data_IF_017809635220
#
_entry.id   IF_017809635220
#
_cell.length_a   1.000
_cell.length_b   1.000
_cell.length_c   1.000
_cell.angle_alpha   90.00
_cell.angle_beta   90.00
_cell.angle_gamma   90.00
#
_symmetry.space_group_name_H-M   'P 1'
#
loop_
_entity.id
_entity.type
_entity.pdbx_description
1 polymer ?
#
# COMPACT_ATOMS: atom_id res chain seq x y z
N UNK A 1 -1.63 -11.20 -20.69
CA UNK A 1 -2.55 -12.37 -19.18
C UNK A 1 -1.34 -12.23 -18.06
N UNK A 2 -1.48 -11.70 -17.18
CA UNK A 2 -0.48 -11.00 -16.24
C UNK A 2 -1.09 -11.45 -14.87
N UNK A 3 -0.08 -12.11 -13.85
CA UNK A 3 -0.24 -12.07 -12.55
C UNK A 3 -0.90 -11.25 -11.53
N UNK A 4 -1.70 -11.26 -11.24
CA UNK A 4 -2.76 -9.98 -10.59
C UNK A 4 -3.07 -10.96 -9.24
N UNK A 5 -3.03 -10.00 -8.29
CA UNK A 5 -3.18 -10.21 -6.82
C UNK A 5 -4.29 -9.21 -6.19
N UNK A 6 -5.24 -9.73 -5.82
CA UNK A 6 -5.91 -8.30 -4.90
C UNK A 6 -5.64 -8.10 -3.84
N UNK A 7 -4.69 -7.17 -3.08
CA UNK A 7 -5.03 -6.76 -2.05
C UNK A 7 -6.31 -6.07 -1.32
N UNK A 8 -6.69 -6.70 0.09
CA UNK A 8 -7.00 -6.06 1.30
C UNK A 8 -6.68 -5.28 2.30
N UNK A 9 -6.30 -4.23 2.86
CA UNK A 9 -5.99 -3.96 3.83
C UNK A 9 -6.71 -3.23 4.54
N UNK A 10 -6.81 -3.59 6.12
CA UNK A 10 -8.00 -2.93 6.98
C UNK A 10 -7.09 -2.21 8.19
N UNK A 11 -6.76 -1.22 8.42
CA UNK A 11 -5.64 -0.39 9.34
C UNK A 11 -6.36 0.05 10.36
N UNK A 12 -5.51 0.21 12.18
CA UNK A 12 -5.82 1.44 12.78
C UNK A 12 -4.37 1.73 12.49
N UNK A 13 -3.90 3.04 12.43
CA UNK A 13 -2.81 3.82 12.48
C UNK A 13 -2.55 4.61 14.19
N UNK A 14 -1.84 4.66 14.29
CA UNK A 14 -1.49 6.02 15.69
C UNK A 14 -1.82 7.15 14.99
N UNK A 15 -2.00 7.68 15.76
CA UNK A 15 -1.99 9.86 15.74
C UNK A 15 -1.24 10.70 15.51
N UNK A 16 0.12 10.22 15.81
CA UNK A 16 1.32 10.56 15.46
C UNK A 16 2.45 10.81 14.41
N UNK A 17 1.25 9.75 13.10
CA UNK A 17 1.64 10.57 11.82
C UNK A 17 2.13 12.19 11.36
N UNK A 18 3.22 12.55 11.20
CA UNK A 18 3.12 13.77 10.28
C UNK A 18 2.20 14.25 9.49
N UNK A 19 2.12 15.81 9.12
CA UNK A 19 1.26 16.26 8.10
C UNK A 19 1.91 15.60 7.16
N UNK A 20 3.25 15.47 6.81
CA UNK A 20 3.91 15.12 5.77
C UNK A 20 3.41 13.45 5.36
N UNK A 21 3.84 12.45 6.12
CA UNK A 21 3.68 11.59 6.16
C UNK A 21 1.72 11.33 5.35
N UNK A 22 1.01 11.68 6.16
CA UNK A 22 -0.78 12.00 5.91
C UNK A 22 -0.74 12.15 4.96
N UNK A 23 -0.31 13.55 3.71
CA UNK A 23 0.02 14.20 2.39
C UNK A 23 0.05 12.69 1.54
N UNK A 24 1.41 12.01 2.09
CA UNK A 24 1.79 11.33 0.85
C UNK A 24 0.98 10.32 1.18
N UNK A 25 0.37 9.28 2.40
CA UNK A 25 -0.60 8.58 2.84
C UNK A 25 -1.52 8.64 1.64
N UNK A 26 -2.25 9.82 1.70
CA UNK A 26 -3.24 10.42 0.78
C UNK A 26 -3.10 10.05 -0.70
N UNK A 27 -1.55 10.87 -0.85
CA UNK A 27 -1.31 10.84 -2.27
C UNK A 27 -1.43 9.42 -2.80
N UNK A 28 -0.37 8.38 -2.41
CA UNK A 28 -0.71 6.70 -2.19
C UNK A 28 -2.34 6.21 -2.37
N UNK A 29 -3.38 6.67 -1.96
CA UNK A 29 -4.29 6.08 -1.84
C UNK A 29 -5.54 6.75 -2.89
N UNK A 30 -4.72 7.17 -3.56
CA UNK A 30 -5.49 8.80 -4.36
C UNK A 30 -6.17 9.41 -3.95
N UNK A 31 -6.02 9.87 -2.89
CA UNK A 31 -7.16 10.87 -2.16
C UNK A 31 -6.60 12.63 -2.19
N UNK A 32 -5.07 12.59 -2.60
CA UNK A 32 -4.30 13.95 -2.62
C UNK A 32 -3.67 14.01 -3.42
N UNK A 33 -3.29 14.89 -4.00
CA UNK A 33 -2.11 14.93 -4.77
C UNK A 33 -0.82 14.86 -4.27
N UNK A 34 0.60 14.54 -5.48
CA UNK A 34 1.93 13.98 -5.42
C UNK A 34 2.26 14.68 -4.36
N UNK A 35 2.63 14.85 -3.13
CA UNK A 35 4.00 15.86 -2.39
C UNK A 35 5.27 15.87 -3.26
N UNK A 36 5.96 17.21 -2.92
CA UNK A 36 6.88 17.60 -3.49
C UNK A 36 8.31 16.72 -3.09
N UNK A 37 8.34 15.72 -1.91
CA UNK A 37 9.12 15.22 -1.44
C UNK A 37 8.49 14.17 -0.82
N UNK A 38 8.28 13.04 -1.50
CA UNK A 38 8.13 11.52 -0.74
C UNK A 38 9.25 10.93 0.10
N UNK A 39 8.47 10.74 1.44
CA UNK A 39 9.36 10.19 2.10
C UNK A 39 8.75 8.50 2.40
N UNK A 40 8.12 7.99 2.31
CA UNK A 40 7.02 6.83 2.75
C UNK A 40 7.92 5.85 1.58
N UNK A 41 7.93 6.50 0.27
CA UNK A 41 8.25 5.46 -0.45
C UNK A 41 9.11 6.30 -1.47
N UNK A 42 10.19 6.51 -1.24
CA UNK A 42 11.06 7.80 -2.10
C UNK A 42 11.77 7.52 -3.76
N UNK A 43 11.53 6.55 -4.07
CA UNK A 43 11.50 5.97 -5.22
C UNK A 43 10.68 5.27 -5.88
N UNK A 44 10.40 5.09 -7.76
CA UNK A 44 10.03 4.56 -8.54
C UNK A 44 10.32 4.11 -9.60
N UNK A 45 11.41 3.00 -9.35
CA UNK A 45 12.48 2.48 -11.14
C UNK A 45 11.73 2.02 -11.67
N UNK A 46 11.30 2.87 -12.58
CA UNK A 46 10.68 2.11 -14.41
C UNK A 46 11.65 1.69 -15.11
N UNK A 47 11.64 0.58 -15.60
CA UNK A 47 12.47 0.30 -16.72
C UNK A 47 11.59 0.56 -18.40
N UNK A 48 11.95 1.82 -18.65
CA UNK A 48 11.26 2.33 -19.80
C UNK A 48 12.43 2.49 -21.77
N UNK A 49 11.82 2.32 -22.59
CA UNK A 49 12.15 2.27 -23.73
C UNK A 49 12.82 3.79 -23.83
N UNK A 50 13.87 4.21 -24.25
CA UNK A 50 14.68 5.20 -24.76
C UNK A 50 14.00 5.69 -26.07
N UNK A 51 14.67 6.89 -27.29
CA UNK A 51 14.24 6.97 -28.52
C UNK A 51 15.17 6.63 -28.93
N UNK A 52 16.11 5.55 -28.67
CA UNK A 52 16.72 4.64 -29.34
C UNK A 52 15.95 2.90 -29.39
N UNK A 53 14.94 2.64 -28.93
CA UNK A 53 14.49 1.65 -27.88
C UNK A 53 15.38 1.21 -26.82
N UNK A 54 16.73 1.65 -26.61
CA UNK A 54 17.36 0.81 -25.18
C UNK A 54 16.47 1.30 -24.24
N UNK A 55 16.73 -0.20 -23.34
CA UNK A 55 16.63 0.45 -22.00
C UNK A 55 17.10 1.07 -20.83
N UNK A 56 16.60 2.17 -20.18
CA UNK A 56 16.71 3.17 -19.42
C UNK A 56 15.81 3.10 -18.00
N UNK A 57 16.60 3.19 -16.86
CA UNK A 57 15.51 3.19 -15.64
C UNK A 57 15.44 4.96 -15.74
N UNK A 58 14.28 5.11 -15.11
CA UNK A 58 13.69 6.21 -14.86
C UNK A 58 12.65 5.82 -13.74
N UNK A 59 12.91 7.45 -13.10
CA UNK A 59 11.66 7.30 -11.93
C UNK A 59 10.17 8.23 -12.05
N UNK A 60 9.30 7.25 -11.84
CA UNK A 60 7.92 7.10 -12.48
C UNK A 60 7.63 7.11 -10.75
N UNK A 61 6.80 8.17 -10.79
CA UNK A 61 5.98 7.86 -8.99
C UNK A 61 4.54 7.85 -9.37
N UNK A 62 4.23 7.50 -9.11
CA UNK A 62 2.47 6.97 -8.78
C UNK A 62 2.00 6.02 -7.68
N UNK A 63 0.95 6.75 -7.38
CA UNK A 63 0.19 6.02 -6.24
C UNK A 63 0.09 4.68 -6.44
N UNK A 64 0.40 4.16 -5.21
CA UNK A 64 0.65 2.67 -5.47
C UNK A 64 -0.87 1.93 -4.70
N UNK A 65 -1.66 2.78 -4.20
CA UNK A 65 -3.12 2.06 -3.79
C UNK A 65 -4.13 3.01 -3.90
N UNK A 66 -4.43 3.86 -4.97
CA UNK A 66 -4.94 4.70 -5.54
C UNK A 66 -5.89 4.29 -6.74
N UNK A 67 -5.76 3.02 -7.29
CA UNK A 67 -6.73 2.74 -7.96
C UNK A 67 -8.24 3.08 -7.42
N UNK A 68 -9.11 3.27 -8.52
CA UNK A 68 -10.45 3.33 -8.37
C UNK A 68 -11.56 3.17 -9.14
N UNK A 69 -13.25 2.90 -9.08
CA UNK A 69 -13.87 1.76 -10.27
C UNK A 69 -13.97 0.79 -9.69
N UNK A 70 -14.12 -0.20 -11.11
CA UNK A 70 -14.32 -1.78 -11.38
C UNK A 70 -12.37 -2.66 -11.05
N UNK A 71 -12.70 -3.62 -10.73
CA UNK A 71 -11.46 -4.38 -10.67
C UNK A 71 -11.32 -5.03 -11.79
N UNK A 72 -10.61 -5.22 -12.22
CA UNK A 72 -10.38 -5.73 -13.69
C UNK A 72 -10.54 -7.58 -13.45
N UNK A 73 -9.91 -7.86 -12.63
CA UNK A 73 -9.33 -9.44 -12.66
C UNK A 73 -10.74 -10.13 -11.52
N UNK A 74 -10.86 -9.36 -10.57
CA UNK A 74 -11.57 -9.29 -9.38
C UNK A 74 -12.43 -8.74 -9.47
N UNK A 75 -14.01 -9.81 -9.10
CA UNK A 75 -15.23 -8.52 -9.08
C UNK A 75 -15.44 -7.65 -7.84
N UNK A 76 -16.14 -6.24 -8.15
CA UNK A 76 -16.13 -5.53 -7.32
C UNK A 76 -15.32 -4.12 -7.44
N UNK A 77 -15.79 -3.38 -6.26
CA UNK A 77 -14.77 -2.25 -6.37
C UNK A 77 -13.65 -2.16 -6.17
N UNK A 78 -12.54 -1.46 -6.33
CA UNK A 78 -10.86 -0.79 -6.23
C UNK A 78 -11.51 0.33 -4.95
N UNK A 79 -11.15 0.59 -4.01
CA UNK A 79 -11.68 1.60 -3.03
C UNK A 79 -10.48 1.90 -2.35
N UNK A 80 -10.29 2.89 -1.65
CA UNK A 80 -9.39 3.52 -0.52
C UNK A 80 -10.03 4.87 0.16
N UNK A 81 -9.34 4.61 1.46
CA UNK A 81 -10.33 5.41 2.31
C UNK A 81 -9.10 5.86 3.01
N UNK A 82 -9.30 6.78 4.17
CA UNK A 82 -8.42 7.12 4.68
C UNK A 82 -9.43 8.46 5.99
N UNK A 83 -9.60 7.89 7.40
CA UNK A 83 -10.21 8.81 8.57
C UNK A 83 -9.26 9.45 9.24
N UNK A 84 -9.41 10.30 10.00
CA UNK A 84 -8.70 10.86 11.47
C UNK A 84 -9.93 9.88 12.65
N UNK A 85 -9.59 9.42 13.50
CA UNK A 85 -10.27 9.18 14.91
C UNK A 85 -9.98 10.42 15.63
N UNK A 86 -10.44 11.41 15.65
CA UNK A 86 -10.06 13.06 16.68
C UNK A 86 -10.54 12.36 18.02
N UNK A 87 -11.81 11.59 18.15
CA UNK A 87 -12.11 11.27 19.56
C UNK A 87 -11.40 10.15 20.32
N UNK A 88 -10.34 9.89 19.54
CA UNK A 88 -9.32 8.99 20.68
C UNK A 88 -7.90 9.42 21.30
N UNK A 89 -8.15 9.46 22.81
CA UNK A 89 -6.98 10.14 23.48
C UNK A 89 -5.57 10.56 22.92
N UNK A 90 -5.34 9.74 21.91
CA UNK A 90 -3.69 9.58 21.52
C UNK A 90 -4.07 10.08 19.54
N UNK A 91 -5.39 10.50 19.29
CA UNK A 91 -5.81 11.03 17.84
C UNK A 91 -5.97 9.16 17.46
N UNK A 92 -5.73 9.16 15.91
CA UNK A 92 -5.42 8.01 15.27
C UNK A 92 -6.18 8.08 14.03
N UNK A 93 -5.76 7.38 12.79
CA UNK A 93 -5.93 7.27 11.39
C UNK A 93 -6.76 5.77 11.60
N UNK A 94 -7.29 5.65 10.86
CA UNK A 94 -8.05 4.45 9.94
C UNK A 94 -8.19 4.23 8.40
N UNK A 95 -7.45 3.52 7.81
CA UNK A 95 -7.59 2.87 6.40
C UNK A 95 -8.43 1.83 5.73
N UNK A 96 -8.55 1.79 5.05
CA UNK A 96 -9.45 0.69 4.27
C UNK A 96 -8.43 0.82 2.72
N UNK A 97 -8.13 0.04 2.42
CA UNK A 97 -7.43 -0.63 0.94
C UNK A 97 -8.26 -1.57 0.50
N UNK A 98 -8.48 -1.53 -0.94
CA UNK A 98 -8.97 -2.86 -1.61
C UNK A 98 -8.42 -2.48 -3.23
N UNK A 99 -7.05 -3.18 -3.83
CA UNK A 99 -6.63 -2.91 -5.19
C UNK A 99 -6.07 -4.02 -5.58
N UNK A 100 -5.81 -4.04 -6.51
CA UNK A 100 -5.74 -4.88 -8.07
C UNK A 100 -3.93 -4.80 -8.00
N UNK A 101 -2.91 -6.00 -7.70
CA UNK A 101 -1.52 -5.55 -8.10
C UNK A 101 -0.93 -6.43 -8.75
N UNK A 102 0.36 -6.20 -9.35
CA UNK A 102 0.88 -7.25 -9.98
C UNK A 102 2.02 -7.31 -9.39
N UNK A 103 2.77 -8.52 -9.47
CA UNK A 103 3.91 -8.86 -8.96
C UNK A 103 5.12 -7.83 -9.19
N UNK A 104 5.47 -7.39 -10.63
CA UNK A 104 5.88 -6.02 -10.74
C UNK A 104 6.04 -4.93 -9.86
N UNK A 105 5.03 -4.72 -9.15
CA UNK A 105 4.34 -3.63 -7.62
C UNK A 105 4.92 -4.01 -6.76
N UNK A 106 5.56 -5.31 -6.81
CA UNK A 106 5.61 -5.88 -5.16
C UNK A 106 6.91 -4.93 -4.10
N UNK A 107 7.81 -4.85 -5.03
CA UNK A 107 8.71 -4.10 -4.18
C UNK A 107 8.40 -2.92 -3.77
N UNK A 108 7.53 -1.86 -4.07
CA UNK A 108 7.04 -0.39 -3.83
C UNK A 108 5.81 -0.94 -3.01
N UNK A 109 5.00 -1.41 -3.06
CA UNK A 109 4.21 -1.64 -2.48
C UNK A 109 4.75 -1.94 -0.93
N UNK A 110 5.50 -3.15 -1.04
CA UNK A 110 6.13 -3.91 0.13
C UNK A 110 6.75 -2.89 0.93
N UNK A 111 7.50 -1.78 -0.14
CA UNK A 111 7.67 -0.28 1.00
C UNK A 111 6.68 0.17 1.64
N UNK A 112 5.93 0.75 0.87
CA UNK A 112 4.49 1.02 1.52
C UNK A 112 3.80 0.58 2.91
N UNK A 113 3.65 -1.12 2.49
CA UNK A 113 3.51 -1.43 3.61
C UNK A 113 4.37 -2.10 4.65
N UNK A 114 5.13 -1.99 4.74
CA UNK A 114 6.32 -1.91 5.96
C UNK A 114 6.44 -1.03 6.79
N UNK A 115 6.18 0.69 6.01
CA UNK A 115 6.20 2.04 6.45
C UNK A 115 4.79 1.72 7.14
N UNK A 116 3.78 0.95 6.84
CA UNK A 116 2.19 0.79 7.78
C UNK A 116 2.58 0.24 8.57
N UNK A 117 3.29 -0.91 8.73
CA UNK A 117 3.49 -1.43 10.10
C UNK A 117 4.03 -0.79 10.93
N UNK A 118 5.34 -0.02 10.41
CA UNK A 118 6.09 0.84 11.30
C UNK A 118 4.87 1.49 12.02
N UNK A 119 3.82 2.31 11.39
CA UNK A 119 2.66 3.50 12.09
C UNK A 119 1.11 2.53 12.20
N UNK A 120 1.25 0.81 12.49
CA UNK A 120 0.31 -0.06 12.78
C UNK A 120 -0.10 0.65 14.51
N UNK A 121 -1.32 0.31 15.07
CA UNK A 121 -2.16 0.35 15.91
C UNK A 121 -1.55 -0.85 16.58
N UNK A 122 -1.50 -1.15 17.91
CA UNK A 122 -0.81 -2.29 18.94
C UNK A 122 -1.94 -3.56 18.68
N UNK A 123 -3.33 -2.74 18.43
CA UNK A 123 -4.46 -4.16 17.41
C UNK A 123 -4.12 -5.02 16.33
N UNK A 124 -2.75 -4.48 15.70
CA UNK A 124 -2.38 -4.92 14.04
C UNK A 124 -0.88 -6.20 14.92
N UNK A 125 -0.45 -5.57 16.02
CA UNK A 125 0.95 -6.60 16.06
C UNK A 125 0.94 -7.74 16.72
N UNK A 126 1.14 -9.03 16.61
CA UNK A 126 1.35 -10.13 16.93
C UNK A 126 2.67 -10.40 18.12
N UNK A 127 2.74 -11.03 18.82
CA UNK A 127 3.51 -11.77 19.65
C UNK A 127 4.54 -12.32 19.48
N UNK A 128 4.54 -12.59 18.12
CA UNK A 128 6.01 -12.91 17.57
C UNK A 128 6.69 -11.72 16.78
N UNK A 129 6.80 -10.42 17.34
CA UNK A 129 6.95 -9.04 16.56
C UNK A 129 6.45 -8.62 15.04
N UNK A 130 5.85 -9.57 14.23
CA UNK A 130 4.85 -9.54 13.17
C UNK A 130 3.77 -8.38 13.39
N UNK A 131 3.61 -7.74 11.90
CA UNK A 131 2.19 -6.69 11.75
C UNK A 131 0.97 -7.31 10.61
N UNK A 132 0.08 -7.82 10.97
CA UNK A 132 -1.06 -8.40 10.47
C UNK A 132 -1.61 -6.91 9.37
N UNK A 133 -0.84 -6.50 8.39
CA UNK A 133 -1.75 -5.52 7.49
C UNK A 133 -2.93 -5.46 6.39
N UNK A 134 -3.11 -6.90 6.27
CA UNK A 134 -4.21 -7.23 5.95
C UNK A 134 -4.27 -8.82 4.81
N UNK A 135 -4.83 -8.80 4.24
CA UNK A 135 -4.78 -9.96 3.35
C UNK A 135 -4.79 -10.03 1.65
N UNK A 136 -3.50 -10.93 1.37
CA UNK A 136 -3.32 -10.56 -0.43
C UNK A 136 -4.29 -12.13 -1.19
N UNK A 137 -4.82 -12.19 -2.27
CA UNK A 137 -5.05 -13.24 -2.15
C UNK A 137 -4.82 -13.22 -4.36
N UNK A 138 -4.23 -14.40 -4.96
CA UNK A 138 -4.47 -14.77 -6.25
C UNK A 138 -5.28 -14.33 -7.08
N UNK A 139 -5.60 -14.02 -8.06
CA UNK A 139 -6.90 -13.46 -8.54
C UNK A 139 -7.93 -15.21 -9.08
N UNK A 140 -7.52 -15.93 -9.45
CA UNK A 140 -7.79 -17.35 -9.65
C UNK A 140 -7.71 -17.73 -7.83
N UNK A 141 -7.21 -17.60 -7.49
CA UNK A 141 -7.64 -18.35 -5.54
C UNK A 141 -9.20 -18.24 -5.34
N UNK A 142 -9.67 -19.09 -4.50
CA UNK A 142 -10.98 -18.76 -3.99
C UNK A 142 -10.28 -18.27 -2.17
N UNK A 143 -9.19 -18.56 -1.58
CA UNK A 143 -8.79 -18.20 -0.35
C UNK A 143 -7.75 -17.13 -0.23
N UNK A 144 -7.78 -16.01 0.31
CA UNK A 144 -7.28 -15.11 0.92
C UNK A 144 -6.04 -15.70 2.09
N UNK A 145 -5.14 -15.57 1.91
CA UNK A 145 -3.73 -15.50 2.80
C UNK A 145 -3.35 -14.24 3.79
N UNK A 146 -2.99 -14.49 5.14
CA UNK A 146 -2.81 -12.59 5.75
C UNK A 146 -1.61 -12.73 5.06
N UNK A 147 -1.67 -11.67 5.06
CA UNK A 147 -0.55 -10.07 4.76
C UNK A 147 0.18 -9.76 5.77
N UNK A 148 1.59 -9.76 5.85
CA UNK A 148 2.20 -9.69 7.23
C UNK A 148 3.24 -9.08 6.83
N UNK A 149 3.82 -7.94 7.98
CA UNK A 149 5.07 -7.46 7.88
C UNK A 149 6.13 -7.89 8.84
N UNK A 150 7.24 -8.68 8.48
CA UNK A 150 8.35 -8.85 9.99
C UNK A 150 9.42 -8.51 9.42
N UNK A 151 10.07 -7.92 10.28
CA UNK A 151 11.86 -7.46 10.17
C UNK A 151 11.52 -6.34 8.89
N UNK A 152 10.60 -5.75 8.57
CA UNK A 152 10.61 -4.65 7.53
C UNK A 152 10.05 -5.19 6.47
N UNK A 153 10.03 -6.61 5.86
CA UNK A 153 10.04 -7.27 4.80
C UNK A 153 8.42 -7.95 4.82
N UNK A 154 7.90 -7.70 3.43
CA UNK A 154 6.45 -8.53 3.36
C UNK A 154 6.22 -9.83 3.04
N UNK A 155 5.66 -10.60 3.97
CA UNK A 155 5.71 -12.01 3.41
C UNK A 155 4.59 -11.70 2.06
N UNK A 156 5.31 -11.93 0.99
CA UNK A 156 4.49 -12.39 -0.44
C UNK A 156 4.55 -13.88 -0.69
N UNK A 157 3.14 -14.41 -1.37
CA UNK A 157 3.17 -15.88 -1.67
C UNK A 157 4.21 -16.02 -2.60
#
# INVERSE_FOLDING_TARGET
MGDVFELSIAMDLRGDLSAGEVAELRWHLGLGPMPESPSIVPEFPSVVADDAGGPVVEDRPGPLLGRQGEGLKVPGALVSVLLSREAAPNGGWVMTARQEVHPDEFDRVGGLLSWLATRAGEGHRRSDGSVHVGWIRYYESDRPEPLTVRDGEVGWP
#
